data_IF_965671508330
#
_entry.id   IF_965671508330
#
_cell.length_a   1.000
_cell.length_b   1.000
_cell.length_c   1.000
_cell.angle_alpha   90.00
_cell.angle_beta   90.00
_cell.angle_gamma   90.00
#
_symmetry.space_group_name_H-M   'P 1'
#
loop_
_entity.id
_entity.type
_entity.pdbx_description
1 polymer ?
#
# COMPACT_ATOMS: atom_id res chain seq x y z
N UNK A 1 -0.62 -36.01 -0.95
CA UNK A 1 -0.03 -35.78 -2.57
C UNK A 1 -0.38 -35.26 -3.51
N UNK A 2 -1.58 -35.98 -3.69
CA UNK A 2 -2.76 -35.43 -4.95
C UNK A 2 -2.58 -33.76 -4.92
N UNK A 3 -2.79 -32.84 -3.57
CA UNK A 3 -2.93 -31.48 -3.84
C UNK A 3 -1.66 -31.09 -4.42
N UNK A 4 -0.87 -31.47 -3.74
CA UNK A 4 0.79 -31.08 -4.21
C UNK A 4 0.87 -31.10 -5.79
N UNK A 5 0.92 -32.15 -6.26
CA UNK A 5 0.66 -32.40 -8.01
C UNK A 5 -0.12 -31.63 -8.23
N UNK A 6 -1.15 -31.08 -7.59
CA UNK A 6 -1.89 -29.83 -8.62
C UNK A 6 -1.87 -28.42 -8.51
N UNK A 7 -1.02 -28.27 -7.15
CA UNK A 7 -0.62 -27.33 -7.14
C UNK A 7 0.75 -27.19 -7.75
N UNK A 8 1.62 -27.81 -8.06
CA UNK A 8 3.12 -27.62 -8.59
C UNK A 8 2.81 -27.47 -10.53
N UNK A 9 1.79 -28.42 -10.94
CA UNK A 9 1.23 -28.29 -12.20
C UNK A 9 0.33 -26.85 -12.15
N UNK A 10 -0.42 -26.32 -11.27
CA UNK A 10 -0.83 -25.00 -11.88
C UNK A 10 0.27 -24.14 -11.97
N UNK A 11 1.05 -24.23 -11.06
CA UNK A 11 2.39 -22.98 -11.25
C UNK A 11 3.62 -23.05 -12.41
N UNK A 12 3.37 -24.43 -12.51
CA UNK A 12 3.89 -24.48 -13.92
C UNK A 12 3.32 -23.89 -15.30
N UNK A 13 1.66 -24.76 -15.52
CA UNK A 13 0.49 -23.75 -16.17
C UNK A 13 0.84 -22.15 -16.17
N UNK A 14 1.03 -21.66 -14.89
CA UNK A 14 1.46 -20.15 -14.55
C UNK A 14 2.32 -19.73 -15.47
N UNK A 15 3.81 -20.22 -14.97
CA UNK A 15 4.86 -19.85 -15.48
C UNK A 15 5.21 -20.21 -17.37
N UNK A 16 4.80 -20.90 -17.38
CA UNK A 16 4.07 -21.19 -18.78
C UNK A 16 3.99 -19.91 -20.07
N UNK A 17 2.63 -19.74 -19.13
CA UNK A 17 1.71 -18.60 -19.43
C UNK A 17 2.42 -17.19 -19.65
N UNK A 18 3.28 -17.01 -18.64
CA UNK A 18 4.04 -15.98 -18.41
C UNK A 18 5.19 -15.68 -19.15
N UNK A 19 5.89 -16.97 -19.62
CA UNK A 19 7.28 -17.03 -20.35
C UNK A 19 6.63 -16.57 -21.73
N UNK A 20 5.43 -17.42 -22.15
CA UNK A 20 4.41 -16.86 -23.74
C UNK A 20 4.65 -15.33 -23.78
N UNK A 21 3.52 -14.87 -22.90
CA UNK A 21 3.32 -13.36 -22.67
C UNK A 21 4.53 -12.59 -22.59
N UNK A 22 5.83 -12.59 -22.13
CA UNK A 22 6.95 -12.37 -22.16
C UNK A 22 7.31 -12.22 -23.59
N UNK A 23 7.72 -13.71 -24.47
CA UNK A 23 8.00 -13.71 -25.37
C UNK A 23 7.13 -12.57 -26.13
N UNK A 24 6.08 -12.71 -26.95
CA UNK A 24 4.81 -11.88 -27.26
C UNK A 24 5.34 -10.63 -27.37
N UNK A 25 5.62 -9.95 -25.73
CA UNK A 25 5.62 -8.84 -25.72
C UNK A 25 7.23 -8.25 -26.29
N UNK A 26 8.25 -9.31 -25.99
CA UNK A 26 9.49 -8.93 -26.59
C UNK A 26 9.40 -8.57 -27.78
N UNK A 27 8.82 -9.36 -28.97
CA UNK A 27 8.51 -9.79 -30.51
C UNK A 27 7.64 -7.83 -30.82
N UNK A 28 7.09 -8.08 -30.35
CA UNK A 28 6.28 -6.82 -30.37
C UNK A 28 6.70 -5.50 -30.21
N UNK A 29 8.01 -5.64 -29.10
CA UNK A 29 8.98 -4.80 -28.43
C UNK A 29 9.38 -4.05 -30.03
N UNK A 30 10.35 -5.49 -30.54
CA UNK A 30 11.15 -5.23 -31.75
C UNK A 30 10.09 -4.36 -32.87
N UNK A 31 8.91 -4.76 -33.11
CA UNK A 31 8.50 -3.96 -34.17
C UNK A 31 7.80 -2.56 -33.97
N UNK A 32 7.77 -2.70 -32.90
CA UNK A 32 6.96 -1.01 -32.41
C UNK A 32 7.71 -0.79 -30.96
N UNK A 33 8.10 0.41 -30.56
CA UNK A 33 8.49 0.51 -29.56
C UNK A 33 8.14 1.65 -29.00
N UNK A 34 6.81 1.63 -27.90
CA UNK A 34 5.95 2.02 -27.34
C UNK A 34 6.18 2.08 -25.76
N UNK A 35 6.19 3.31 -25.03
CA UNK A 35 5.63 2.86 -23.56
C UNK A 35 5.21 2.22 -22.82
N UNK A 36 3.75 1.85 -23.36
CA UNK A 36 2.66 0.70 -23.07
C UNK A 36 3.54 -0.54 -23.43
N UNK A 37 4.35 -0.67 -24.11
CA UNK A 37 5.06 -1.87 -24.28
C UNK A 37 5.75 -2.31 -23.86
N UNK A 38 6.84 -1.13 -23.04
CA UNK A 38 8.18 -1.40 -22.15
C UNK A 38 7.41 -1.78 -20.64
N UNK A 39 6.00 -0.86 -20.53
CA UNK A 39 5.27 -0.87 -19.25
C UNK A 39 4.99 -1.95 -18.82
N UNK A 40 4.68 -2.56 -19.77
CA UNK A 40 3.72 -4.25 -19.82
C UNK A 40 4.76 -5.17 -19.67
N UNK A 41 5.76 -5.12 -20.72
CA UNK A 41 7.42 -6.08 -20.11
C UNK A 41 8.13 -5.68 -18.91
N UNK A 42 8.03 -5.03 -18.56
CA UNK A 42 8.47 -4.12 -17.17
C UNK A 42 8.07 -5.06 -15.73
N UNK A 43 6.81 -5.00 -16.05
CA UNK A 43 5.58 -5.51 -15.00
C UNK A 43 5.60 -6.98 -15.14
N UNK A 44 5.62 -7.38 -16.20
CA UNK A 44 6.06 -9.47 -16.34
C UNK A 44 7.36 -9.62 -16.01
N UNK A 45 8.24 -9.53 -16.53
CA UNK A 45 10.16 -9.04 -15.80
C UNK A 45 9.53 -8.95 -14.29
N UNK A 46 9.06 -8.02 -13.42
CA UNK A 46 8.90 -7.44 -12.55
C UNK A 46 8.17 -9.09 -11.50
N UNK A 47 6.93 -9.33 -12.21
CA UNK A 47 6.17 -10.65 -11.94
C UNK A 47 7.29 -12.32 -11.91
N UNK A 48 7.89 -12.57 -13.11
CA UNK A 48 8.81 -13.32 -13.16
C UNK A 48 10.05 -13.58 -11.81
N UNK A 49 10.93 -11.86 -11.63
CA UNK A 49 11.38 -11.95 -11.03
C UNK A 49 11.03 -12.27 -9.13
N UNK A 50 9.76 -11.71 -8.59
CA UNK A 50 9.02 -12.38 -7.75
C UNK A 50 8.76 -13.38 -7.42
N UNK A 51 8.44 -14.22 -8.68
CA UNK A 51 8.14 -15.71 -8.46
C UNK A 51 9.44 -16.56 -8.68
N UNK A 52 10.40 -16.16 -9.05
CA UNK A 52 11.53 -16.99 -9.75
C UNK A 52 12.95 -16.66 -9.64
N UNK A 53 13.01 -15.77 -8.93
CA UNK A 53 13.97 -14.72 -8.55
C UNK A 53 15.13 -14.39 -10.13
N UNK A 54 14.20 -14.50 -11.36
CA UNK A 54 15.07 -13.90 -12.49
C UNK A 54 14.82 -13.11 -13.27
N UNK A 55 15.45 -12.51 -14.36
CA UNK A 55 15.05 -11.27 -14.85
C UNK A 55 14.93 -10.18 -14.15
N UNK A 56 15.31 -9.87 -12.95
CA UNK A 56 15.01 -8.49 -12.23
C UNK A 56 15.64 -7.32 -13.25
N UNK A 57 17.30 -7.92 -13.54
CA UNK A 57 18.12 -6.99 -14.67
C UNK A 57 17.22 -6.60 -15.72
N UNK A 58 16.52 -7.35 -16.31
CA UNK A 58 15.48 -7.29 -17.65
C UNK A 58 14.12 -6.23 -16.97
N UNK A 59 13.93 -6.21 -15.68
CA UNK A 59 12.69 -5.66 -15.07
C UNK A 59 13.27 -3.85 -15.35
N UNK A 60 14.61 -3.95 -14.32
CA UNK A 60 14.90 -2.75 -14.44
C UNK A 60 15.96 -1.74 -15.63
N UNK A 61 16.32 -2.78 -16.37
CA UNK A 61 16.86 -2.30 -17.68
C UNK A 61 15.63 -1.34 -18.62
N UNK A 62 14.38 -2.54 -18.68
CA UNK A 62 12.81 -2.27 -19.40
C UNK A 62 12.76 -0.97 -18.84
N UNK A 63 12.38 -0.60 -17.21
CA UNK A 63 11.52 0.71 -16.46
C UNK A 63 12.93 1.96 -17.09
N UNK A 64 14.31 1.96 -16.55
CA UNK A 64 14.96 2.04 -16.96
C UNK A 64 14.84 2.94 -18.48
N UNK A 65 14.74 2.02 -19.50
CA UNK A 65 14.65 2.41 -21.25
C UNK A 65 13.30 3.59 -21.00
N UNK A 66 12.56 2.90 -20.29
CA UNK A 66 11.01 3.43 -20.37
C UNK A 66 10.94 4.93 -19.40
N UNK A 67 12.12 4.85 -18.55
CA UNK A 67 12.24 6.37 -17.88
C UNK A 67 12.89 7.36 -19.00
N UNK A 68 13.60 7.31 -19.23
CA UNK A 68 14.78 7.61 -20.45
C UNK A 68 13.65 8.39 -22.10
N UNK A 69 12.46 7.50 -22.45
CA UNK A 69 11.67 7.70 -23.31
C UNK A 69 10.49 8.79 -23.14
N UNK A 70 10.06 8.34 -21.57
CA UNK A 70 8.82 8.89 -21.44
C UNK A 70 9.40 9.58 -19.46
N UNK A 71 9.81 10.03 -19.54
CA UNK A 71 10.17 10.63 -18.09
C UNK A 71 9.34 11.11 -16.96
N UNK A 72 8.19 11.76 -17.56
CA UNK A 72 7.44 12.11 -16.71
C UNK A 72 6.07 11.09 -16.60
N UNK A 73 6.33 9.63 -17.22
CA UNK A 73 5.04 8.53 -16.77
C UNK A 73 5.39 7.84 -15.21
N UNK A 74 4.52 8.23 -14.63
CA UNK A 74 4.27 7.83 -13.02
C UNK A 74 4.60 6.29 -12.94
N UNK A 75 4.20 5.26 -13.83
CA UNK A 75 3.49 3.96 -13.84
C UNK A 75 5.19 3.16 -13.91
N UNK A 76 6.18 3.91 -14.56
CA UNK A 76 7.30 3.92 -14.59
C UNK A 76 8.46 3.63 -13.31
N UNK A 77 8.14 4.88 -12.14
CA UNK A 77 8.86 4.55 -11.14
C UNK A 77 8.26 3.87 -10.16
N UNK A 78 6.80 3.71 -9.92
CA UNK A 78 5.92 3.05 -9.29
C UNK A 78 6.37 1.30 -9.49
N UNK A 79 6.38 0.99 -10.66
CA UNK A 79 7.10 -0.19 -11.27
C UNK A 79 8.64 -0.55 -11.21
N UNK A 80 9.28 0.49 -11.13
CA UNK A 80 11.11 0.42 -10.20
C UNK A 80 10.82 0.19 -9.02
N UNK A 81 10.20 1.12 -8.00
CA UNK A 81 9.88 0.91 -6.71
C UNK A 81 9.38 -0.25 -6.31
N UNK A 82 8.22 -1.17 -7.16
CA UNK A 82 7.82 -2.51 -6.87
C UNK A 82 9.08 -3.59 -6.91
N UNK A 83 9.66 -3.42 -8.38
CA UNK A 83 11.28 -4.35 -8.58
C UNK A 83 11.86 -4.11 -7.26
N UNK A 84 12.33 -2.94 -6.47
CA UNK A 84 13.36 -2.35 -5.82
C UNK A 84 12.87 -2.81 -4.54
N UNK A 85 11.53 -3.19 -4.27
CA UNK A 85 10.78 -3.62 -2.79
C UNK A 85 11.24 -5.07 -3.54
N UNK A 86 10.65 -6.07 -4.09
CA UNK A 86 10.74 -7.52 -4.09
C UNK A 86 12.26 -7.99 -4.10
N UNK A 87 13.23 -7.08 -4.76
CA UNK A 87 14.95 -7.26 -4.82
C UNK A 87 15.38 -6.81 -3.24
N UNK A 88 14.94 -6.11 -2.55
CA UNK A 88 15.20 -6.14 -1.52
C UNK A 88 16.08 -4.60 -1.13
N UNK A 89 16.27 -3.70 -2.68
CA UNK A 89 16.82 -2.49 -2.74
C UNK A 89 16.16 -1.38 -1.90
N UNK A 90 15.43 -1.51 -0.76
CA UNK A 90 14.81 -0.63 -0.44
C UNK A 90 15.02 1.03 -0.65
N UNK A 91 16.19 1.64 -0.47
CA UNK A 91 16.78 2.68 -0.82
C UNK A 91 16.50 3.42 -2.28
N UNK A 92 16.34 2.70 -2.86
CA UNK A 92 16.06 2.53 -4.17
C UNK A 92 14.57 2.66 -4.61
N UNK A 93 13.76 1.81 -3.54
CA UNK A 93 12.38 2.16 -4.13
C UNK A 93 11.76 3.18 -3.67
N UNK A 94 12.31 4.11 -2.02
CA UNK A 94 12.44 4.88 -1.76
C UNK A 94 12.11 6.39 -2.49
N UNK A 95 13.35 6.28 -3.35
CA UNK A 95 14.01 7.19 -3.86
C UNK A 95 12.98 7.62 -5.21
N UNK A 96 12.05 6.05 -6.08
CA UNK A 96 11.48 5.71 -7.08
C UNK A 96 10.53 6.48 -7.00
N UNK A 97 9.38 5.97 -5.34
CA UNK A 97 8.10 6.66 -5.18
C UNK A 97 8.61 8.13 -5.25
N UNK A 98 9.98 8.68 -4.35
CA UNK A 98 9.44 10.41 -4.35
C UNK A 98 9.46 10.74 -5.42
N UNK A 99 10.40 10.25 -6.57
CA UNK A 99 10.35 10.64 -8.21
C UNK A 99 9.20 10.74 -8.40
N UNK A 100 8.36 9.84 -8.34
CA UNK A 100 7.10 9.45 -9.32
C UNK A 100 6.19 10.49 -8.20
N UNK A 101 5.89 11.17 -6.85
CA UNK A 101 5.61 12.04 -6.31
C UNK A 101 5.78 13.46 -7.27
N UNK A 102 7.11 13.35 -7.33
CA UNK A 102 7.34 14.96 -7.65
C UNK A 102 7.15 15.18 -9.24
N UNK A 103 6.80 14.17 -10.04
CA UNK A 103 6.69 14.52 -11.28
C UNK A 103 5.74 15.77 -11.01
N UNK A 104 5.42 16.33 -12.52
CA UNK A 104 4.57 17.40 -12.53
C UNK A 104 2.90 17.04 -12.88
N UNK A 105 2.85 16.87 -11.69
CA UNK A 105 1.26 16.22 -11.19
C UNK A 105 0.08 17.05 -11.64
N UNK A 106 -1.19 16.66 -11.87
CA UNK A 106 -2.16 17.45 -11.40
C UNK A 106 -2.81 17.38 -10.50
N UNK A 107 -3.31 18.86 -9.72
CA UNK A 107 -3.25 18.04 -8.33
C UNK A 107 -4.41 17.04 -8.26
N UNK A 108 -5.34 16.82 -9.42
CA UNK A 108 -6.10 15.66 -8.72
C UNK A 108 -5.22 14.33 -9.03
N UNK A 109 -4.36 14.18 -9.50
CA UNK A 109 -3.32 12.82 -9.43
C UNK A 109 -2.90 12.55 -8.27
N UNK A 110 -2.46 13.27 -7.47
CA UNK A 110 -1.59 13.30 -5.96
C UNK A 110 -2.73 12.12 -4.89
N UNK A 111 -4.10 12.29 -5.21
CA UNK A 111 -5.09 11.38 -4.51
C UNK A 111 -5.08 9.86 -4.80
N UNK A 112 -4.78 9.54 -6.26
CA UNK A 112 -4.65 8.48 -6.70
C UNK A 112 -2.79 7.74 -5.94
N UNK A 113 -2.41 8.57 -6.12
CA UNK A 113 -0.47 8.59 -5.74
C UNK A 113 -0.61 8.20 -4.41
N UNK A 114 -0.80 9.05 -3.28
CA UNK A 114 -0.86 8.63 -2.30
C UNK A 114 -0.99 7.44 -1.26
N UNK A 115 -1.65 6.81 -1.39
CA UNK A 115 -1.53 4.92 -1.14
C UNK A 115 -0.40 4.26 -1.93
N UNK A 116 -0.43 4.17 -3.14
CA UNK A 116 0.40 3.80 -3.60
C UNK A 116 2.04 4.01 -2.42
N UNK A 117 2.31 5.42 -2.43
CA UNK A 117 2.76 5.71 -2.58
C UNK A 117 4.09 5.61 -0.90
N UNK A 118 2.58 5.83 0.21
CA UNK A 118 2.75 5.03 1.04
C UNK A 118 3.05 4.11 1.76
N UNK A 119 2.36 2.75 0.86
CA UNK A 119 2.78 1.89 0.88
C UNK A 119 4.41 1.23 0.30
N UNK A 120 4.66 1.97 -0.33
CA UNK A 120 6.10 1.76 -0.50
C UNK A 120 6.99 2.30 0.77
N UNK A 121 6.94 3.24 1.29
CA UNK A 121 7.30 3.79 2.08
C UNK A 121 7.25 2.94 3.49
N UNK A 122 6.03 2.61 3.88
CA UNK A 122 5.71 1.45 4.55
C UNK A 122 6.42 0.18 4.65
N UNK A 123 6.31 -0.32 3.33
CA UNK A 123 7.12 -1.65 3.01
C UNK A 123 9.25 -1.22 3.11
N UNK A 124 9.08 -0.48 3.19
CA UNK A 124 10.54 -0.20 2.90
C UNK A 124 11.17 0.61 4.54
N UNK A 125 10.02 0.20 5.42
CA UNK A 125 10.37 0.67 6.80
C UNK A 125 10.59 1.94 6.97
N UNK A 126 10.55 2.58 5.75
CA UNK A 126 10.98 4.50 5.86
C UNK A 126 9.74 5.57 6.43
N UNK A 127 9.77 5.18 7.78
CA UNK A 127 8.55 5.93 8.41
C UNK A 127 8.54 7.23 7.92
N UNK A 128 10.05 7.63 8.37
CA UNK A 128 9.99 9.08 8.52
C UNK A 128 9.85 9.70 6.73
N UNK A 129 9.73 9.37 5.82
CA UNK A 129 9.47 9.69 4.68
C UNK A 129 7.48 9.15 4.31
N UNK A 130 7.35 8.42 4.84
CA UNK A 130 5.64 7.94 5.14
C UNK A 130 5.09 9.24 5.91
N UNK A 131 5.79 9.11 6.74
CA UNK A 131 5.06 10.61 8.23
C UNK A 131 5.21 11.96 6.86
N UNK A 132 5.97 12.50 6.49
CA UNK A 132 5.80 13.37 5.82
C UNK A 132 5.53 13.38 4.24
N UNK A 133 4.93 12.37 3.51
CA UNK A 133 4.17 12.48 2.77
C UNK A 133 2.09 12.60 3.06
N UNK A 134 2.02 12.30 4.55
CA UNK A 134 0.47 12.41 5.40
C UNK A 134 0.67 14.03 5.40
N UNK A 135 1.97 14.28 5.60
CA UNK A 135 1.92 15.71 6.07
C UNK A 135 1.93 16.48 4.70
N UNK A 136 2.76 16.58 3.91
CA UNK A 136 2.76 16.95 2.36
C UNK A 136 1.20 16.77 1.79
N UNK A 137 0.64 15.58 1.73
CA UNK A 137 -0.89 15.48 0.86
C UNK A 137 -1.63 16.13 1.62
N UNK A 138 -2.09 16.13 3.38
CA UNK A 138 -2.66 16.95 4.03
C UNK A 138 -2.62 18.62 3.30
N UNK A 139 -1.82 18.96 2.89
CA UNK A 139 -1.38 20.68 3.32
C UNK A 139 -1.28 20.58 1.67
N UNK A 140 -1.15 20.01 1.25
CA UNK A 140 -1.29 19.98 -0.72
C UNK A 140 -2.56 20.37 -0.75
N UNK A 141 -3.80 19.12 -0.60
CA UNK A 141 -4.51 18.91 -0.52
C UNK A 141 -6.10 19.26 -0.01
N UNK A 142 -5.73 19.69 1.08
CA UNK A 142 -6.57 19.93 1.79
C UNK A 142 -8.03 19.05 2.49
N UNK A 143 -7.40 17.71 2.14
CA UNK A 143 -8.47 16.86 1.97
C UNK A 143 -8.14 15.64 2.95
N UNK A 144 -9.18 15.01 3.45
CA UNK A 144 -9.06 13.74 4.45
C UNK A 144 -8.26 12.96 3.63
N UNK A 145 -7.50 12.46 4.58
CA UNK A 145 -5.96 11.37 3.70
C UNK A 145 -6.76 9.71 2.84
N UNK A 146 -8.20 9.62 3.86
CA UNK A 146 -8.81 8.44 3.53
C UNK A 146 -10.11 8.37 4.28
N UNK A 147 -11.38 7.73 3.54
CA UNK A 147 -12.30 7.74 4.46
C UNK A 147 -12.17 6.12 5.27
N UNK A 148 -12.41 6.18 6.92
CA UNK A 148 -11.85 5.16 7.90
C UNK A 148 -13.03 3.78 7.08
N UNK A 149 -13.81 3.78 6.84
CA UNK A 149 -15.33 3.17 6.10
C UNK A 149 -14.50 2.51 4.70
N UNK A 150 -14.98 3.01 3.89
CA UNK A 150 -14.40 2.70 2.52
C UNK A 150 -13.38 2.46 2.32
N UNK A 151 -12.04 3.09 2.70
CA UNK A 151 -10.60 2.67 2.56
C UNK A 151 -10.42 1.56 3.75
N UNK A 152 -11.52 1.08 4.59
CA UNK A 152 -11.05 0.02 5.34
C UNK A 152 -9.87 -0.99 5.06
N UNK A 153 -9.93 -1.91 3.93
CA UNK A 153 -9.64 -3.02 3.48
C UNK A 153 -7.74 -2.55 3.04
N UNK A 154 -7.40 -1.48 2.67
CA UNK A 154 -6.62 -0.48 2.34
C UNK A 154 -5.72 0.14 3.65
N UNK A 155 -6.38 0.04 4.40
CA UNK A 155 -5.96 0.70 5.88
C UNK A 155 -5.20 -1.16 6.33
N UNK A 156 -6.36 -2.47 6.54
CA UNK A 156 -5.83 -3.42 7.05
C UNK A 156 -5.03 -4.06 5.80
N UNK A 157 -4.51 -3.89 5.13
CA UNK A 157 -3.29 -4.18 4.35
C UNK A 157 -2.49 -3.19 4.59
N UNK A 158 -1.92 -2.08 4.91
CA UNK A 158 -1.31 -1.16 5.56
C UNK A 158 -0.70 -1.72 6.38
N UNK A 159 -1.25 -1.74 7.59
CA UNK A 159 -1.07 -2.51 9.11
C UNK A 159 -0.25 -3.74 9.13
N UNK A 160 -0.74 -4.64 7.63
CA UNK A 160 0.29 -6.05 7.46
C UNK A 160 1.13 -5.86 7.03
N UNK A 161 1.41 -4.63 6.14
CA UNK A 161 2.65 -4.28 5.55
C UNK A 161 3.84 -3.45 6.64
N UNK A 162 3.26 -3.10 6.93
CA UNK A 162 4.09 -2.56 8.40
C UNK A 162 4.36 -3.40 9.52
N UNK A 163 3.64 -4.31 9.76
CA UNK A 163 4.18 -5.73 10.39
C UNK A 163 5.50 -6.17 9.76
N UNK A 164 5.67 -5.69 8.79
CA UNK A 164 6.79 -6.63 8.01
C UNK A 164 8.65 -6.00 8.11
N UNK A 165 7.73 -4.55 9.13
CA UNK A 165 9.16 -3.96 9.32
C UNK A 165 9.09 -4.35 11.36
N UNK A 166 10.71 -4.14 11.46
CA UNK A 166 11.19 -4.19 12.46
C UNK A 166 10.82 -2.85 13.44
N UNK A 167 10.42 -1.67 12.33
CA UNK A 167 11.11 -0.15 13.01
C UNK A 167 9.36 0.10 13.76
N UNK A 168 9.38 -0.53 15.17
CA UNK A 168 8.11 -0.28 15.54
C UNK A 168 8.13 0.68 15.87
N UNK A 169 8.81 1.86 16.83
CA UNK A 169 8.67 3.13 16.70
C UNK A 169 8.49 4.17 15.73
N UNK A 170 8.50 3.95 14.42
CA UNK A 170 8.44 4.49 13.25
C UNK A 170 6.78 3.85 13.10
N UNK A 171 6.84 3.33 12.79
CA UNK A 171 5.30 2.75 13.02
C UNK A 171 4.29 2.57 13.92
N UNK A 172 4.75 3.13 15.28
CA UNK A 172 3.75 3.63 16.02
C UNK A 172 3.49 5.07 15.89
N UNK A 173 4.76 6.09 15.46
CA UNK A 173 4.54 6.73 15.27
C UNK A 173 3.68 7.54 13.78
N UNK A 174 4.00 6.76 12.62
CA UNK A 174 2.59 7.03 11.62
C UNK A 174 1.25 6.47 11.71
N UNK A 175 0.83 5.90 13.04
CA UNK A 175 -0.08 5.33 13.17
C UNK A 175 -1.02 6.06 13.96
N UNK A 176 -0.18 6.47 15.11
CA UNK A 176 -0.79 7.98 16.21
C UNK A 176 -0.87 9.07 15.11
N UNK A 177 -0.34 9.74 13.76
CA UNK A 177 -0.86 10.42 13.15
C UNK A 177 -1.52 10.24 12.42
N UNK A 178 -1.75 8.92 11.92
CA UNK A 178 -2.97 8.46 10.80
C UNK A 178 -4.28 8.40 11.86
N UNK A 179 -4.14 8.44 13.07
CA UNK A 179 -5.07 7.93 13.90
C UNK A 179 -5.72 9.60 14.43
N UNK A 180 -4.78 10.43 15.09
CA UNK A 180 -4.99 11.83 15.16
C UNK A 180 -5.92 12.23 13.73
N UNK A 181 -5.58 12.07 12.64
CA UNK A 181 -6.03 12.73 11.65
C UNK A 181 -7.59 12.21 11.12
N UNK A 182 -7.82 11.34 11.53
CA UNK A 182 -8.71 9.95 11.38
C UNK A 182 -10.18 11.09 12.47
N UNK A 183 -9.96 10.91 13.83
CA UNK A 183 -10.50 11.51 14.51
C UNK A 183 -10.77 13.60 14.28
N UNK A 184 -9.86 14.01 13.81
CA UNK A 184 -10.11 15.03 13.39
C UNK A 184 -11.31 15.09 12.30
N UNK A 185 -10.85 14.45 11.21
CA UNK A 185 -11.87 14.65 10.02
C UNK A 185 -13.43 14.37 10.45
N UNK A 186 -13.32 12.77 10.62
CA UNK A 186 -14.13 11.63 10.71
C UNK A 186 -15.08 11.44 12.15
N UNK A 187 -14.46 12.24 13.25
CA UNK A 187 -14.77 12.45 14.82
C UNK A 187 -14.89 10.61 15.57
N UNK A 188 -14.02 10.13 14.98
CA UNK A 188 -13.72 8.77 15.69
C UNK A 188 -12.61 8.26 15.01
N UNK A 189 -11.69 7.17 15.75
CA UNK A 189 -11.00 6.76 15.19
C UNK A 189 -11.31 5.59 13.87
N UNK A 190 -10.11 5.26 12.84
CA UNK A 190 -10.32 3.73 12.50
C UNK A 190 -10.25 2.83 13.29
N UNK A 191 -11.17 1.82 13.34
CA UNK A 191 -10.91 0.46 14.64
C UNK A 191 -9.82 -0.23 14.53
N UNK A 192 -9.56 -0.98 13.02
CA UNK A 192 -8.62 -1.91 13.06
C UNK A 192 -7.12 -0.67 12.98
N UNK A 193 -7.01 -0.20 13.33
CA UNK A 193 -5.93 1.20 13.29
C UNK A 193 -5.41 1.36 14.40
N UNK A 194 -6.65 1.19 15.93
CA UNK A 194 -6.60 1.40 17.03
C UNK A 194 -6.52 0.57 17.81
N UNK A 195 -6.83 -0.65 17.15
CA UNK A 195 -6.98 -1.97 17.61
C UNK A 195 -5.42 -2.52 17.44
N UNK A 196 -5.19 -1.98 16.47
CA UNK A 196 -3.49 -2.45 16.27
C UNK A 196 -2.33 -1.18 17.14
N UNK A 197 -2.55 -0.10 17.12
CA UNK A 197 -2.01 0.40 18.04
C UNK A 197 -1.72 0.45 19.68
N UNK A 198 -2.59 -0.23 20.29
CA UNK A 198 -3.39 -0.55 21.40
C UNK A 198 -2.24 -2.07 21.83
N UNK A 199 -2.72 -2.84 20.44
CA UNK A 199 -1.79 -4.06 20.73
C UNK A 199 -0.62 -4.13 20.49
N UNK A 200 0.23 -2.98 20.19
CA UNK A 200 1.55 -3.06 19.91
C UNK A 200 2.49 -2.06 21.49
N UNK A 201 1.35 -1.47 21.83
CA UNK A 201 1.97 -0.50 22.88
C UNK A 201 2.07 -1.68 23.84
N UNK A 202 0.81 -2.41 24.33
CA UNK A 202 1.06 -3.82 24.96
C UNK A 202 2.22 -4.98 24.55
N UNK A 203 2.33 -4.81 23.43
CA UNK A 203 3.73 -6.33 23.11
C UNK A 203 5.00 -5.43 23.01
N UNK A 204 5.21 -3.95 23.21
CA UNK A 204 6.64 -3.42 23.99
C UNK A 204 6.23 -3.00 25.40
N UNK A 205 5.22 -3.45 26.06
CA UNK A 205 5.28 -3.37 27.69
C UNK A 205 4.47 -2.12 28.15
N UNK A 206 4.54 -1.03 27.14
CA UNK A 206 4.09 0.05 27.86
C UNK A 206 2.24 0.08 27.65
N UNK A 207 1.63 -0.09 28.72
CA UNK A 207 0.41 -1.33 29.19
C UNK A 207 -0.64 0.35 29.41
N UNK A 208 0.09 1.25 30.03
CA UNK A 208 -0.01 2.37 30.13
C UNK A 208 -0.92 3.37 29.08
N UNK A 209 0.05 3.57 27.76
CA UNK A 209 -0.28 4.01 26.82
C UNK A 209 -1.59 3.47 25.88
N UNK A 210 -1.27 1.89 26.43
CA UNK A 210 -2.40 1.18 25.92
C UNK A 210 -3.64 2.14 26.30
N UNK A 211 -3.86 1.65 27.76
CA UNK A 211 -5.01 2.17 28.26
C UNK A 211 -5.39 3.35 27.75
N UNK A 212 -4.59 4.21 28.13
CA UNK A 212 -4.82 5.56 27.39
C UNK A 212 -5.36 6.10 26.32
N UNK A 213 -4.92 5.33 25.30
CA UNK A 213 -5.29 5.04 24.02
C UNK A 213 -7.23 4.51 23.92
N UNK A 214 -6.82 3.18 24.88
CA UNK A 214 -8.84 2.91 25.16
C UNK A 214 -9.14 3.78 25.51
N UNK A 215 -9.10 4.62 27.09
CA UNK A 215 -10.08 5.66 27.51
C UNK A 215 -10.09 6.97 26.55
N UNK A 216 -9.39 7.21 25.50
CA UNK A 216 -9.50 8.44 24.50
C UNK A 216 -10.40 7.85 23.15
N UNK A 217 -10.42 6.96 22.73
CA UNK A 217 -10.46 6.80 21.02
C UNK A 217 -11.49 5.36 21.33
N UNK A 218 -11.80 4.51 22.24
CA UNK A 218 -12.72 3.35 22.06
C UNK A 218 -14.03 3.88 22.89
N UNK A 219 -14.19 5.19 22.99
CA UNK A 219 -15.64 5.62 23.54
C UNK A 219 -16.69 5.62 22.98
N UNK A 220 -17.53 4.92 24.23
CA UNK A 220 -19.09 4.56 23.50
C UNK A 220 -20.02 5.68 22.30
N UNK A 221 -19.41 6.94 22.48
CA UNK A 221 -20.22 7.81 21.80
C UNK A 221 -19.06 7.52 20.59
N UNK A 222 -18.25 7.53 19.99
CA UNK A 222 -16.88 7.27 19.21
C UNK A 222 -17.67 6.21 18.14
N UNK A 223 -17.78 5.02 19.03
CA UNK A 223 -18.07 3.78 18.32
C UNK A 223 -19.66 3.90 18.03
N UNK A 224 -20.39 4.94 18.51
CA UNK A 224 -21.68 5.12 17.96
C UNK A 224 -21.57 5.71 16.79
N UNK A 225 -20.37 6.58 16.41
CA UNK A 225 -20.54 7.73 15.53
C UNK A 225 -20.18 6.42 13.87
N UNK A 226 -18.64 6.01 14.53
CA UNK A 226 -18.48 4.68 13.75
C UNK A 226 -19.38 4.00 13.23
N UNK A 227 -20.27 3.63 13.93
CA UNK A 227 -21.53 2.74 13.53
C UNK A 227 -22.45 3.49 12.66
N UNK A 228 -22.59 4.49 13.26
CA UNK A 228 -23.33 5.31 12.28
C UNK A 228 -23.01 5.61 10.55
N UNK A 229 -21.75 5.94 10.81
CA UNK A 229 -20.79 6.23 9.42
C UNK A 229 -21.03 5.19 8.64
N UNK A 230 -20.60 4.16 8.82
CA UNK A 230 -20.22 2.25 8.32
C UNK A 230 -22.07 2.10 7.91
N UNK A 231 -23.05 2.57 8.22
CA UNK A 231 -24.72 2.05 7.93
C UNK A 231 -24.92 3.33 6.98
N UNK A 232 -24.13 4.56 6.84
CA UNK A 232 -24.27 5.55 5.77
C UNK A 232 -23.83 4.92 4.82
N UNK A 233 -22.61 4.07 4.67
CA UNK A 233 -21.63 3.59 3.63
C UNK A 233 -22.44 2.53 2.94
N UNK A 234 -23.24 2.02 3.58
CA UNK A 234 -23.48 0.57 3.13
C UNK A 234 -24.67 0.42 2.19
N UNK A 235 -24.58 -0.42 1.10
CA UNK A 235 -25.16 -0.67 -0.45
C UNK A 235 -24.36 -2.20 -0.36
N UNK A 236 -25.22 -2.32 -1.91
CA UNK A 236 -24.79 -4.07 -2.20
C UNK A 236 -23.22 -4.02 -2.66
N UNK A 237 -23.04 -3.18 -3.07
CA UNK A 237 -21.15 -3.42 -3.39
C UNK A 237 -20.16 -3.13 -2.60
N UNK A 238 -20.26 -2.54 -1.31
CA UNK A 238 -19.80 -2.08 0.22
C UNK A 238 -19.80 -2.96 1.07
N UNK A 239 -20.85 -3.90 0.56
CA UNK A 239 -21.74 -4.42 2.22
C UNK A 239 -20.27 -5.16 2.86
N UNK A 240 -19.52 -6.43 2.18
CA UNK A 240 -18.22 -7.10 2.69
C UNK A 240 -17.39 -6.02 3.75
N UNK A 241 -16.85 -4.64 2.76
CA UNK A 241 -16.17 -3.72 3.71
C UNK A 241 -16.43 -3.35 4.73
N UNK A 242 -17.93 -2.92 4.83
CA UNK A 242 -18.86 -2.32 6.13
C UNK A 242 -19.02 -3.78 7.13
N UNK A 243 -18.71 -4.68 6.89
CA UNK A 243 -19.18 -5.72 7.76
C UNK A 243 -17.67 -6.07 8.04
N UNK A 244 -16.73 -6.12 7.84
CA UNK A 244 -15.31 -5.97 8.02
C UNK A 244 -15.12 -4.72 9.00
N UNK A 245 -15.50 -3.60 8.25
CA UNK A 245 -15.23 -2.67 9.20
C UNK A 245 -16.09 -2.87 11.10
N UNK A 246 -16.97 -3.14 10.90
CA UNK A 246 -17.67 -3.51 11.96
C UNK A 246 -17.45 -4.55 12.73
N UNK A 247 -16.77 -5.65 12.48
CA UNK A 247 -16.30 -6.68 12.99
C UNK A 247 -14.80 -5.98 13.65
N UNK A 248 -14.06 -5.19 13.10
CA UNK A 248 -12.98 -4.60 13.55
C UNK A 248 -13.66 -3.64 15.26
N UNK A 249 -14.57 -2.70 14.63
CA UNK A 249 -15.04 -1.82 15.88
C UNK A 249 -15.57 -2.43 17.14
N UNK A 250 -16.30 -3.50 16.96
CA UNK A 250 -16.50 -4.55 17.58
C UNK A 250 -15.79 -5.28 18.71
N UNK A 251 -14.52 -5.53 17.72
CA UNK A 251 -13.17 -6.39 18.85
C UNK A 251 -12.39 -5.12 19.55
N UNK A 252 -12.98 -3.56 19.54
CA UNK A 252 -12.31 -2.45 20.50
C UNK A 252 -12.67 -2.79 21.71
N UNK A 253 -11.48 -2.96 22.71
CA UNK A 253 -12.41 -2.70 23.71
C UNK A 253 -13.11 -1.89 24.79
#
# INVERSE_FOLDING_TARGET
MQIALSVDNLNQQYLNLLDFSISEMEKELQENSSPRILLFLGKLYTIRANLTGKDADKAEATYLELQRIAPNYVQTYLGLAELYLITGKSDKAVESVRTAYSLPEKHATLGSLYYPVLSVYVLAGAYNDALNLVDVYRTTTQSPLMHPVSSHNEIVILIRRAQRSGAIGGRLKLFEEMNRLFVEDYGYPQPALLGEMINLYKSVGDTGRAAELIRQYATPEMKERARIDAEKNRNERSAAIVNDFLKSLEALP
#
